data_IF_968228828834
#
_entry.id   IF_968228828834
#
_cell.length_a   1.000
_cell.length_b   1.000
_cell.length_c   1.000
_cell.angle_alpha   90.00
_cell.angle_beta   90.00
_cell.angle_gamma   90.00
#
_symmetry.space_group_name_H-M   'P 1'
#
loop_
_entity.id
_entity.type
_entity.pdbx_description
1 polymer ?
#
# COMPACT_ATOMS: atom_id res chain seq x y z
N UNK A 1 -11.65 -42.67 5.57
CA UNK A 1 -12.49 -41.71 6.07
C UNK A 1 -12.59 -41.74 7.40
N UNK A 2 -11.60 -40.75 8.04
CA UNK A 2 -11.42 -40.34 9.41
C UNK A 2 -12.48 -39.71 9.79
N UNK A 3 -13.54 -40.30 10.86
CA UNK A 3 -14.17 -39.66 11.93
C UNK A 3 -14.43 -38.08 12.25
N UNK A 4 -13.39 -37.30 11.67
CA UNK A 4 -12.96 -36.14 12.37
C UNK A 4 -13.98 -35.04 11.64
N UNK A 5 -14.24 -34.91 10.32
CA UNK A 5 -14.57 -34.39 9.39
C UNK A 5 -15.92 -34.28 9.74
N UNK A 6 -16.17 -33.45 11.00
CA UNK A 6 -18.11 -32.99 10.86
C UNK A 6 -17.69 -31.54 10.64
N UNK A 7 -17.52 -31.39 9.48
CA UNK A 7 -18.40 -29.75 9.03
C UNK A 7 -19.75 -29.35 9.91
N UNK A 8 -19.68 -28.43 10.88
CA UNK A 8 -20.42 -28.69 12.10
C UNK A 8 -21.85 -27.90 10.74
N UNK A 9 -22.51 -28.79 10.56
CA UNK A 9 -24.07 -28.58 9.80
C UNK A 9 -24.76 -28.85 11.57
N UNK A 10 -24.82 -28.22 12.51
CA UNK A 10 -25.95 -27.65 13.32
C UNK A 10 -26.76 -27.08 12.29
N UNK A 11 -28.04 -27.27 11.92
CA UNK A 11 -29.18 -26.46 11.70
C UNK A 11 -29.49 -26.17 10.39
N UNK A 12 -28.45 -26.64 9.46
CA UNK A 12 -28.97 -26.05 7.69
C UNK A 12 -28.31 -24.76 7.70
N UNK A 13 -27.39 -24.09 8.69
CA UNK A 13 -26.34 -22.88 8.35
C UNK A 13 -25.04 -23.14 8.36
N UNK A 14 -24.36 -22.77 7.37
CA UNK A 14 -23.03 -22.30 7.20
C UNK A 14 -22.26 -21.52 8.10
N UNK A 15 -21.29 -22.38 8.82
CA UNK A 15 -20.35 -21.49 9.65
C UNK A 15 -19.08 -21.11 9.56
N UNK A 16 -18.36 -20.76 9.19
CA UNK A 16 -16.99 -20.32 9.12
C UNK A 16 -15.84 -20.69 10.01
N UNK A 17 -14.99 -22.21 9.75
CA UNK A 17 -14.30 -22.67 11.05
C UNK A 17 -13.00 -21.76 11.58
N UNK A 18 -12.72 -21.87 12.58
CA UNK A 18 -11.31 -21.60 13.22
C UNK A 18 -10.01 -22.64 12.72
N UNK A 19 -10.35 -23.21 11.98
CA UNK A 19 -9.73 -24.54 11.32
C UNK A 19 -9.58 -24.22 10.01
N UNK A 20 -8.60 -25.06 9.02
CA UNK A 20 -8.69 -24.83 7.63
C UNK A 20 -9.55 -25.68 7.00
N UNK A 21 -10.15 -25.86 6.46
CA UNK A 21 -10.75 -27.28 5.69
C UNK A 21 -9.78 -28.25 5.12
N UNK A 22 -8.50 -27.36 4.62
CA UNK A 22 -7.99 -29.04 4.69
C UNK A 22 -6.60 -27.91 4.63
N UNK A 23 -5.86 -28.56 5.59
CA UNK A 23 -3.92 -28.55 5.08
C UNK A 23 -3.62 -27.88 3.92
N UNK A 24 -4.00 -27.91 2.94
CA UNK A 24 -3.53 -27.51 1.36
C UNK A 24 -4.91 -25.61 1.10
N UNK A 25 -5.51 -25.57 2.12
CA UNK A 25 -6.43 -23.98 1.96
C UNK A 25 -6.05 -23.27 2.37
N UNK A 26 -4.68 -23.75 3.28
CA UNK A 26 -3.86 -22.36 3.68
C UNK A 26 -2.78 -22.09 2.92
N UNK A 27 -3.20 -21.24 1.86
CA UNK A 27 -1.89 -20.80 1.12
C UNK A 27 -1.49 -19.37 0.75
N UNK A 28 -0.56 -19.44 0.47
CA UNK A 28 -0.28 -18.04 0.38
C UNK A 28 0.52 -18.03 -1.24
N UNK A 29 1.28 -16.45 -1.38
CA UNK A 29 1.52 -16.45 -2.77
C UNK A 29 2.81 -15.30 -2.89
N UNK A 30 3.74 -15.44 -2.79
CA UNK A 30 4.86 -14.52 -2.93
C UNK A 30 4.53 -13.34 -3.40
N UNK A 31 5.14 -12.18 -2.46
CA UNK A 31 4.34 -10.50 -3.01
C UNK A 31 5.03 -9.95 -4.15
N UNK A 32 6.30 -10.41 -4.32
CA UNK A 32 6.52 -10.56 -6.25
C UNK A 32 5.52 -10.74 -7.00
N UNK A 33 4.86 -11.52 -6.74
CA UNK A 33 4.02 -11.89 -7.83
C UNK A 33 2.84 -11.15 -8.06
N UNK A 34 2.65 -10.66 -6.67
CA UNK A 34 1.33 -9.76 -6.58
C UNK A 34 1.37 -8.20 -7.11
N UNK A 35 2.89 -8.26 -7.03
CA UNK A 35 3.35 -6.92 -7.65
C UNK A 35 4.00 -7.15 -9.13
N UNK A 36 3.98 -8.24 -9.39
CA UNK A 36 4.52 -8.07 -11.03
C UNK A 36 4.09 -7.72 -12.04
N UNK A 37 4.61 -6.84 -12.93
CA UNK A 37 3.80 -5.74 -13.99
C UNK A 37 3.11 -5.22 -13.73
N UNK A 38 3.65 -4.11 -12.25
CA UNK A 38 3.08 -2.80 -11.32
C UNK A 38 1.83 -3.49 -11.08
N UNK A 39 1.76 -4.72 -10.30
CA UNK A 39 0.02 -4.79 -9.67
C UNK A 39 -0.60 -5.01 -10.33
N UNK A 40 -1.15 -4.93 -11.82
CA UNK A 40 -2.18 -5.32 -13.00
C UNK A 40 -2.82 -6.18 -12.78
N UNK A 41 -2.56 -7.76 -11.95
CA UNK A 41 -3.22 -7.91 -11.38
C UNK A 41 -4.39 -7.41 -10.49
N UNK A 42 -4.10 -6.75 -9.73
CA UNK A 42 -4.78 -6.41 -8.81
C UNK A 42 -5.77 -5.09 -9.88
N UNK A 43 -5.55 -4.62 -11.37
CA UNK A 43 -6.75 -3.51 -11.51
C UNK A 43 -7.54 -3.94 -12.26
N UNK A 44 -7.59 -5.27 -13.51
CA UNK A 44 -8.68 -6.08 -13.73
C UNK A 44 -9.38 -6.53 -13.02
N UNK A 45 -10.98 -6.79 -13.15
CA UNK A 45 -11.99 -7.59 -12.29
C UNK A 45 -12.19 -8.50 -13.36
N UNK A 46 -11.97 -8.48 -14.94
CA UNK A 46 -12.87 -8.94 -15.83
C UNK A 46 -11.58 -10.11 -16.15
N UNK A 47 -11.81 -11.18 -15.84
CA UNK A 47 -10.66 -12.17 -16.17
C UNK A 47 -11.57 -13.73 -16.44
N UNK A 48 -10.92 -14.17 -17.52
CA UNK A 48 -11.46 -15.38 -17.95
C UNK A 48 -11.42 -15.89 -17.38
N UNK A 49 -11.63 -17.77 -17.40
CA UNK A 49 -12.17 -18.67 -16.38
C UNK A 49 -10.19 -19.51 -16.50
N UNK A 50 -9.79 -19.28 -17.19
CA UNK A 50 -8.20 -19.97 -17.73
C UNK A 50 -7.48 -19.21 -16.47
N UNK A 51 -7.11 -17.17 -16.68
CA UNK A 51 -6.55 -16.58 -16.41
C UNK A 51 -7.00 -16.84 -14.48
N UNK A 52 -8.06 -17.08 -14.19
CA UNK A 52 -8.04 -16.81 -12.68
C UNK A 52 -8.09 -18.44 -11.88
N UNK A 53 -7.61 -19.44 -12.81
CA UNK A 53 -7.21 -20.91 -12.56
C UNK A 53 -5.61 -20.59 -12.37
N UNK A 54 -4.97 -19.78 -13.44
CA UNK A 54 -3.59 -19.47 -13.55
C UNK A 54 -3.05 -18.75 -12.59
N UNK A 55 -3.77 -17.80 -11.89
CA UNK A 55 -3.39 -16.49 -10.68
C UNK A 55 -3.58 -17.77 -9.52
N UNK A 56 -4.47 -18.85 -9.50
CA UNK A 56 -4.59 -19.70 -8.21
C UNK A 56 -3.04 -20.38 -8.22
N UNK A 57 -2.49 -20.89 -9.35
CA UNK A 57 -1.40 -22.00 -9.42
C UNK A 57 -0.06 -21.51 -8.93
N UNK A 58 0.25 -19.40 -8.90
CA UNK A 58 0.85 -18.72 -8.46
C UNK A 58 0.96 -18.75 -7.24
N UNK A 59 0.11 -19.33 -6.18
CA UNK A 59 -0.29 -19.75 -4.63
C UNK A 59 0.37 -21.30 -4.35
N UNK A 60 0.82 -21.14 -3.09
CA UNK A 60 1.65 -22.45 -2.88
C UNK A 60 0.73 -23.00 -1.29
N UNK A 61 0.51 -23.88 -0.58
CA UNK A 61 0.41 -24.37 0.22
C UNK A 61 1.29 -24.08 1.29
N UNK A 62 0.97 -23.62 2.32
CA UNK A 62 1.89 -23.06 3.63
C UNK A 62 1.76 -22.98 5.17
N UNK A 63 2.40 -23.32 5.99
CA UNK A 63 1.72 -23.80 7.61
C UNK A 63 1.76 -22.08 7.72
N UNK A 64 2.09 -21.14 7.75
CA UNK A 64 2.06 -19.86 8.47
C UNK A 64 2.07 -19.06 6.97
N UNK A 65 1.52 -17.56 7.27
CA UNK A 65 1.32 -16.47 6.28
C UNK A 65 2.38 -15.40 6.66
N UNK A 66 3.14 -14.34 5.96
CA UNK A 66 4.00 -13.47 6.75
C UNK A 66 2.75 -12.59 6.70
N UNK A 67 2.05 -11.97 6.13
CA UNK A 67 1.21 -11.10 6.34
C UNK A 67 -0.12 -11.38 5.09
N UNK A 68 -1.61 -10.94 5.66
CA UNK A 68 -2.66 -10.74 5.20
C UNK A 68 -2.68 -9.65 4.38
N UNK A 69 -2.99 -9.41 3.01
CA UNK A 69 -3.48 -7.95 2.67
C UNK A 69 -5.02 -7.54 2.13
N UNK A 70 -5.43 -6.83 3.37
CA UNK A 70 -7.03 -6.80 3.64
C UNK A 70 -7.24 -5.48 2.57
N UNK A 71 -7.55 -5.69 1.55
CA UNK A 71 -8.49 -4.26 0.75
C UNK A 71 -9.59 -4.00 0.45
N UNK A 72 -10.38 -2.75 0.29
CA UNK A 72 -11.76 -3.05 -0.37
C UNK A 72 -11.22 -3.33 -2.24
N UNK A 73 -12.13 -4.03 -3.17
CA UNK A 73 -12.23 -3.96 -4.55
C UNK A 73 -12.78 -2.52 -5.24
N UNK A 74 -13.12 -2.19 -4.58
CA UNK A 74 -14.18 -0.39 -5.23
C UNK A 74 -13.11 0.78 -5.46
N UNK A 75 -12.08 0.49 -4.07
CA UNK A 75 -11.82 1.67 -4.50
C UNK A 75 -10.57 1.94 -5.56
N UNK A 76 -9.94 3.43 -5.65
CA UNK A 76 -8.66 3.27 -7.00
C UNK A 76 -7.66 2.21 -6.57
N UNK A 77 -7.67 1.10 -7.48
CA UNK A 77 -7.03 0.12 -7.62
C UNK A 77 -5.85 0.52 -7.47
N UNK A 78 -5.52 1.67 -8.64
CA UNK A 78 -3.68 2.07 -9.18
C UNK A 78 -3.21 2.88 -7.42
N UNK A 79 -4.14 3.10 -6.67
CA UNK A 79 -3.72 3.79 -5.48
C UNK A 79 -3.19 2.99 -4.70
N UNK A 80 -3.63 1.73 -4.46
CA UNK A 80 -3.31 0.47 -3.31
C UNK A 80 -2.26 -0.13 -4.25
N UNK A 81 -2.54 0.00 -5.37
CA UNK A 81 -0.67 -0.85 -5.90
C UNK A 81 0.64 0.18 -5.90
N UNK A 82 0.39 0.81 -6.55
CA UNK A 82 1.29 2.38 -5.79
C UNK A 82 1.78 2.16 -4.00
N UNK A 83 1.08 2.26 -3.24
CA UNK A 83 0.90 2.45 -1.79
C UNK A 83 1.35 1.02 -1.38
N UNK A 84 1.22 -0.14 -1.61
CA UNK A 84 2.09 -1.43 -1.71
C UNK A 84 3.49 -1.35 -2.28
N UNK A 85 3.74 -0.85 -3.62
CA UNK A 85 4.72 -1.00 -3.86
C UNK A 85 5.87 0.21 -3.17
N UNK A 86 5.40 1.22 -2.54
CA UNK A 86 5.94 1.96 -1.48
C UNK A 86 6.51 1.19 0.08
N UNK A 87 5.00 0.53 0.43
CA UNK A 87 5.44 -0.25 1.56
C UNK A 87 6.78 -1.71 2.15
N UNK A 88 6.66 -1.92 0.36
CA UNK A 88 7.12 -3.38 0.35
C UNK A 88 8.75 -2.89 -0.14
N UNK A 89 8.71 -2.29 -1.14
CA UNK A 89 10.07 -1.73 -1.76
C UNK A 89 10.74 -0.42 -1.55
N UNK A 90 10.60 0.24 -0.61
CA UNK A 90 10.85 1.83 -0.43
C UNK A 90 12.01 1.45 0.33
N UNK A 91 12.34 0.71 1.25
CA UNK A 91 13.69 0.66 1.64
C UNK A 91 14.56 0.24 1.25
N UNK A 92 14.83 -1.13 0.12
CA UNK A 92 16.15 -1.53 -0.47
C UNK A 92 15.73 -0.12 -1.84
N UNK A 93 14.62 0.47 -2.10
CA UNK A 93 15.24 1.30 -3.25
C UNK A 93 16.05 2.82 -2.41
N UNK A 94 15.46 2.92 -1.23
CA UNK A 94 16.04 4.30 -0.49
C UNK A 94 17.71 3.95 -0.85
N UNK A 95 18.34 2.48 -0.44
CA UNK A 95 19.43 2.59 0.13
C UNK A 95 20.33 2.33 -1.50
N UNK A 96 19.52 1.81 -2.08
CA UNK A 96 20.54 1.72 -3.54
C UNK A 96 20.50 2.61 -4.24
N UNK A 97 19.70 3.30 -3.70
CA UNK A 97 19.96 4.70 -4.25
C UNK A 97 20.63 5.94 -3.72
N UNK A 98 20.90 6.05 -2.64
CA UNK A 98 21.45 6.28 -2.36
C UNK A 98 23.17 6.37 -2.10
N UNK A 99 23.17 5.13 -2.40
CA UNK A 99 24.24 4.68 -2.60
C UNK A 99 24.73 5.41 -4.24
N UNK A 100 23.88 4.90 -4.83
CA UNK A 100 23.97 5.57 -6.62
C UNK A 100 24.51 6.76 -6.18
N UNK A 101 23.83 7.41 -5.90
CA UNK A 101 23.95 9.03 -5.85
C UNK A 101 24.99 9.42 -4.56
N UNK A 102 25.05 8.64 -3.66
CA UNK A 102 26.88 9.22 -3.32
C UNK A 102 28.08 8.80 -4.37
N UNK A 103 27.73 7.30 -4.93
CA UNK A 103 29.23 7.21 -6.13
C UNK A 103 29.05 8.29 -7.06
N UNK A 104 27.52 8.82 -7.35
CA UNK A 104 28.04 9.95 -8.53
C UNK A 104 28.45 11.42 -7.80
N UNK A 105 28.00 11.54 -6.77
CA UNK A 105 28.71 13.01 -6.25
C UNK A 105 29.84 12.61 -5.97
N UNK A 106 30.90 10.95 -5.28
CA UNK A 106 32.26 11.15 -5.21
C UNK A 106 32.94 11.09 -7.13
N UNK A 107 32.67 10.47 -8.08
CA UNK A 107 32.67 11.33 -9.63
C UNK A 107 32.73 12.13 -9.49
N UNK A 108 31.79 13.39 -9.40
CA UNK A 108 31.65 14.75 -9.83
C UNK A 108 32.67 15.42 -8.79
N UNK A 109 33.15 14.60 -7.50
CA UNK A 109 34.17 15.67 -6.81
C UNK A 109 35.26 15.02 -6.99
N UNK A 110 35.75 13.88 -7.80
CA UNK A 110 37.17 13.84 -8.56
C UNK A 110 37.15 14.50 -9.86
N UNK A 111 35.98 15.34 -10.14
CA UNK A 111 36.02 15.97 -11.73
C UNK A 111 36.04 14.94 -12.77
N UNK A 112 35.30 14.28 -12.59
CA UNK A 112 35.32 13.38 -13.76
C UNK A 112 33.45 13.10 -14.29
N UNK A 113 32.79 14.15 -13.76
CA UNK A 113 31.85 14.47 -14.55
C UNK A 113 31.53 15.92 -14.35
N UNK A 114 30.96 17.07 -15.52
CA UNK A 114 30.82 17.85 -15.38
C UNK A 114 29.73 18.63 -14.25
N UNK A 115 30.33 19.79 -14.18
CA UNK A 115 29.28 20.92 -13.02
C UNK A 115 29.09 21.83 -13.78
N UNK A 116 28.03 22.81 -13.22
CA UNK A 116 28.14 24.10 -13.96
C UNK A 116 27.86 24.89 -12.75
N UNK A 117 28.94 26.30 -13.20
CA UNK A 117 29.36 27.60 -12.73
C UNK A 117 28.17 27.65 -12.42
N UNK A 118 27.84 28.27 -10.63
CA UNK A 118 26.76 29.18 -10.05
C UNK A 118 27.31 29.53 -9.32
N UNK A 119 26.59 31.38 -9.35
CA UNK A 119 27.54 32.95 -8.64
C UNK A 119 26.43 32.59 -7.30
N UNK A 120 26.93 32.78 -6.22
CA UNK A 120 26.21 32.24 -4.87
C UNK A 120 25.63 33.61 -5.06
N UNK A 121 23.98 33.82 -4.59
CA UNK A 121 23.32 34.98 -3.93
C UNK A 121 23.77 35.45 -2.35
N UNK A 122 24.64 34.86 -1.56
CA UNK A 122 25.57 35.50 -0.47
C UNK A 122 26.47 36.40 -0.95
N UNK A 123 26.86 37.45 0.21
CA UNK A 123 27.63 38.00 -0.11
C UNK A 123 29.23 37.96 0.89
N UNK A 124 30.48 37.57 0.41
CA UNK A 124 30.68 37.61 -1.28
C UNK A 124 30.33 36.42 -1.76
N UNK A 125 29.87 36.94 -3.28
CA UNK A 125 29.44 35.73 -3.87
C UNK A 125 30.70 35.04 -4.95
N UNK A 126 30.69 34.14 -3.99
CA UNK A 126 31.97 33.15 -4.82
C UNK A 126 31.24 32.37 -5.26
N UNK A 127 31.89 31.73 -6.80
CA UNK A 127 31.31 30.98 -7.95
C UNK A 127 31.73 29.57 -7.10
N UNK A 128 30.42 28.22 -7.05
CA UNK A 128 30.67 27.68 -6.63
C UNK A 128 30.55 26.50 -8.26
N UNK A 129 31.09 25.12 -8.30
CA UNK A 129 30.27 23.93 -9.44
C UNK A 129 29.22 23.39 -8.26
N UNK A 130 28.26 23.54 -9.02
CA UNK A 130 26.98 22.75 -8.52
C UNK A 130 26.71 21.36 -9.51
N UNK A 131 26.47 20.28 -9.36
CA UNK A 131 25.92 19.01 -10.14
C UNK A 131 24.56 18.49 -10.08
N UNK A 132 24.22 18.39 -10.66
CA UNK A 132 22.20 17.95 -10.14
C UNK A 132 22.53 16.54 -10.58
N UNK A 133 23.29 15.62 -10.87
CA UNK A 133 23.77 14.16 -11.19
C UNK A 133 23.25 13.53 -10.14
N UNK A 134 23.87 13.62 -8.72
CA UNK A 134 23.21 12.75 -7.63
C UNK A 134 21.99 13.03 -7.63
N UNK A 135 21.31 13.79 -7.46
CA UNK A 135 19.83 14.40 -7.47
C UNK A 135 19.30 13.14 -8.89
N UNK A 136 19.14 13.10 -10.02
CA UNK A 136 18.95 12.71 -10.99
C UNK A 136 18.99 11.56 -10.88
N UNK A 137 20.08 10.52 -10.81
CA UNK A 137 20.47 9.23 -10.84
C UNK A 137 20.23 8.43 -9.56
N UNK A 138 20.09 9.50 -8.09
CA UNK A 138 19.40 9.06 -7.03
C UNK A 138 17.40 8.71 -7.56
N UNK A 139 17.16 9.62 -8.05
CA UNK A 139 15.47 9.52 -8.30
C UNK A 139 15.57 8.68 -8.89
N UNK A 140 16.17 8.61 -10.15
CA UNK A 140 15.78 7.62 -11.47
C UNK A 140 16.26 5.89 -10.64
N UNK A 141 17.03 5.50 -9.76
CA UNK A 141 17.64 4.95 -9.46
C UNK A 141 16.81 4.29 -8.57
N UNK A 142 16.11 5.20 -7.12
CA UNK A 142 14.72 4.84 -6.76
C UNK A 142 13.96 4.29 -7.37
N UNK A 143 13.25 5.31 -8.64
CA UNK A 143 12.18 4.69 -8.97
C UNK A 143 12.01 3.30 -9.71
N UNK A 144 13.10 2.96 -10.00
CA UNK A 144 13.68 1.72 -10.47
C UNK A 144 13.51 0.91 -9.71
N UNK A 145 14.01 0.98 -8.95
CA UNK A 145 14.31 -0.15 -7.49
C UNK A 145 12.58 -0.13 -6.48
N UNK A 146 11.64 0.70 -6.67
CA UNK A 146 10.26 0.99 -5.71
C UNK A 146 9.69 0.10 -7.01
N UNK A 147 10.14 -0.07 -8.23
CA UNK A 147 9.21 -1.25 -9.47
C UNK A 147 9.56 -2.77 -9.64
N UNK A 148 11.04 -2.76 -9.52
CA UNK A 148 11.86 -3.44 -10.10
C UNK A 148 12.61 -4.99 -9.19
N UNK A 149 12.21 -4.19 -7.57
CA UNK A 149 12.64 -4.68 -6.36
C UNK A 149 11.57 -5.56 -6.21
N UNK A 150 12.01 -7.30 -5.67
CA UNK A 150 11.12 -8.36 -5.69
C UNK A 150 11.01 -8.66 -3.84
N UNK A 151 10.02 -8.13 -3.53
CA UNK A 151 9.45 -8.48 -2.20
C UNK A 151 9.39 -10.35 -1.96
N UNK A 152 9.68 -11.13 -0.71
CA UNK A 152 10.15 -12.24 -0.89
C UNK A 152 8.84 -12.48 0.36
N UNK A 153 8.10 -12.09 0.85
CA UNK A 153 7.26 -12.01 1.74
C UNK A 153 5.79 -13.60 1.18
N UNK A 154 5.89 -13.95 1.62
CA UNK A 154 4.82 -15.05 1.68
C UNK A 154 3.48 -14.02 1.92
N UNK A 155 2.73 -13.80 1.16
CA UNK A 155 1.21 -12.93 1.29
C UNK A 155 0.29 -13.73 1.03
N UNK A 156 -1.12 -13.55 1.86
CA UNK A 156 -2.38 -13.77 1.35
C UNK A 156 -3.23 -12.30 0.49
N UNK A 157 -4.18 -13.00 -0.50
CA UNK A 157 -4.43 -12.34 -1.26
C UNK A 157 -5.55 -13.21 -1.92
N UNK A 158 -6.73 -12.87 -1.59
CA UNK A 158 -8.07 -13.17 -2.23
C UNK A 158 -7.58 -14.08 -3.23
N UNK A 159 -7.71 -13.17 -4.26
CA UNK A 159 -7.30 -13.29 -6.04
C UNK A 159 -6.32 -14.55 -6.23
N UNK A 160 -5.51 -14.86 -5.68
CA UNK A 160 -4.20 -15.98 -5.90
C UNK A 160 -4.72 -16.74 -4.93
N UNK A 161 -5.26 -16.55 -3.24
CA UNK A 161 -5.22 -17.63 -2.81
C UNK A 161 -6.61 -18.34 -3.01
N UNK A 162 -7.53 -17.69 -2.82
CA UNK A 162 -8.76 -18.95 -3.32
C UNK A 162 -9.03 -19.19 -4.73
N UNK A 163 -9.48 -19.80 -4.91
CA UNK A 163 -9.30 -20.50 -6.22
C UNK A 163 -10.67 -20.20 -6.97
N UNK A 164 -10.69 -18.93 -8.23
CA UNK A 164 -11.66 -18.03 -8.76
C UNK A 164 -12.87 -18.90 -9.70
N UNK A 165 -12.13 -19.68 -10.02
CA UNK A 165 -12.63 -20.61 -11.66
C UNK A 165 -13.38 -21.50 -10.83
N UNK A 166 -13.16 -22.59 -10.01
CA UNK A 166 -13.74 -23.93 -9.62
C UNK A 166 -14.68 -23.38 -7.93
N UNK A 167 -16.04 -23.68 -8.21
CA UNK A 167 -17.00 -23.15 -7.20
C UNK A 167 -16.51 -23.83 -6.06
N UNK A 168 -16.47 -25.24 -6.02
CA UNK A 168 -15.82 -26.04 -4.73
C UNK A 168 -14.83 -25.45 -4.03
N UNK A 169 -13.67 -25.47 -5.33
CA UNK A 169 -12.46 -24.76 -4.17
C UNK A 169 -12.68 -23.31 -3.60
N UNK A 170 -13.40 -22.71 -4.46
CA UNK A 170 -13.63 -21.28 -3.75
C UNK A 170 -14.42 -21.42 -2.68
N UNK A 171 -15.58 -22.11 -2.45
CA UNK A 171 -15.81 -21.86 -1.17
C UNK A 171 -15.22 -22.86 -0.58
N UNK A 172 -14.67 -23.87 -0.58
CA UNK A 172 -13.49 -24.32 0.75
C UNK A 172 -12.23 -23.23 1.11
N UNK A 173 -12.36 -22.64 0.22
CA UNK A 173 -11.54 -21.12 0.29
C UNK A 173 -11.86 -20.15 1.50
N UNK A 174 -13.22 -19.69 0.98
CA UNK A 174 -13.78 -18.62 1.88
C UNK A 174 -14.24 -19.27 2.73
N UNK A 175 -14.68 -20.28 3.38
CA UNK A 175 -14.48 -21.21 4.35
C UNK A 175 -13.08 -21.46 5.77
N UNK A 176 -12.39 -21.50 4.84
CA UNK A 176 -10.86 -21.59 5.26
C UNK A 176 -10.46 -20.15 6.20
N UNK A 177 -10.84 -18.91 5.61
CA UNK A 177 -10.84 -17.47 6.19
C UNK A 177 -10.30 -17.24 7.43
N UNK A 178 -11.39 -18.29 8.79
CA UNK A 178 -10.73 -17.98 9.61
C UNK A 178 -9.37 -18.60 10.10
N UNK A 179 -9.20 -19.30 9.60
CA UNK A 179 -8.20 -20.16 9.64
C UNK A 179 -7.12 -19.21 9.24
N UNK A 180 -6.65 -18.57 7.96
CA UNK A 180 -6.22 -17.91 7.29
C UNK A 180 -5.63 -16.88 8.12
N UNK A 181 -6.53 -15.77 8.20
CA UNK A 181 -6.24 -14.99 9.71
C UNK A 181 -5.95 -15.20 10.73
N UNK A 182 -6.25 -16.29 11.56
CA UNK A 182 -5.51 -16.78 12.23
C UNK A 182 -3.78 -17.44 12.35
N UNK A 183 -3.60 -17.98 11.08
CA UNK A 183 -2.19 -17.68 10.94
C UNK A 183 -1.44 -17.22 9.77
N UNK A 184 -2.09 -16.32 10.08
CA UNK A 184 -1.21 -15.13 9.60
C UNK A 184 -0.52 -13.98 10.73
N UNK A 185 0.81 -13.67 10.54
CA UNK A 185 1.38 -13.59 11.54
C UNK A 185 1.31 -11.79 11.72
N UNK A 186 0.69 -11.30 10.55
CA UNK A 186 0.84 -9.56 10.57
C UNK A 186 -0.55 -9.17 9.47
N UNK A 187 -1.30 -8.45 9.70
CA UNK A 187 -2.20 -7.65 8.61
C UNK A 187 -2.08 -6.28 7.99
N UNK A 188 -2.09 -6.24 6.50
CA UNK A 188 -1.71 -5.02 6.03
C UNK A 188 -3.45 -4.67 5.58
N UNK A 189 -3.57 -3.43 6.18
CA UNK A 189 -5.09 -2.79 5.61
C UNK A 189 -4.42 -1.92 4.71
N UNK A 190 -4.55 -1.80 3.40
CA UNK A 190 -5.24 -0.88 2.64
C UNK A 190 -6.62 -0.05 2.38
N UNK A 191 -6.08 1.14 3.21
CA UNK A 191 -7.65 1.88 3.75
C UNK A 191 -8.16 3.17 2.36
N UNK A 192 -9.11 3.03 2.15
CA UNK A 192 -9.98 4.22 1.17
C UNK A 192 -11.43 4.25 2.28
N UNK A 193 -12.20 5.10 1.78
CA UNK A 193 -13.32 5.38 1.88
C UNK A 193 -14.52 4.60 1.55
N UNK A 194 -14.16 3.31 0.84
CA UNK A 194 -14.87 2.52 0.78
C UNK A 194 -14.90 1.36 1.54
N UNK A 195 -14.03 0.97 2.06
CA UNK A 195 -13.56 0.03 2.68
C UNK A 195 -14.57 -0.56 4.17
N UNK A 196 -14.70 0.34 4.95
CA UNK A 196 -15.32 0.51 6.00
C UNK A 196 -16.93 -0.08 5.97
N UNK A 197 -18.05 0.16 4.26
CA UNK A 197 -18.81 -0.43 3.83
C UNK A 197 -18.53 -1.63 3.16
N UNK A 198 -18.01 -2.31 3.60
CA UNK A 198 -17.40 -4.06 2.79
C UNK A 198 -17.74 -4.95 3.69
N UNK A 199 -18.69 -5.85 3.86
CA UNK A 199 -19.24 -6.63 4.95
C UNK A 199 -17.60 -7.50 5.11
N UNK A 200 -17.22 -8.24 3.85
CA UNK A 200 -16.21 -8.87 4.03
C UNK A 200 -14.58 -8.30 4.66
N UNK A 201 -14.68 -6.99 4.25
CA UNK A 201 -13.22 -5.94 4.44
C UNK A 201 -13.39 -6.02 6.15
N UNK A 202 -14.79 -5.81 6.53
CA UNK A 202 -14.92 -5.45 8.20
C UNK A 202 -14.70 -6.97 8.72
N UNK A 203 -15.54 -7.68 8.06
CA UNK A 203 -15.17 -9.08 9.22
C UNK A 203 -13.74 -9.67 9.15
N UNK A 204 -12.94 -9.19 8.61
CA UNK A 204 -11.23 -9.58 8.32
C UNK A 204 -10.63 -9.17 8.99
N UNK A 205 -11.31 -7.56 8.98
CA UNK A 205 -10.11 -6.95 10.33
C UNK A 205 -11.03 -7.05 11.82
N UNK A 206 -11.73 -7.59 11.90
CA UNK A 206 -12.57 -7.43 13.04
C UNK A 206 -11.93 -8.98 13.45
N UNK A 207 -11.65 -9.74 12.64
CA UNK A 207 -11.41 -11.63 12.86
C UNK A 207 -10.06 -11.90 13.41
N UNK A 208 -9.35 -10.64 12.43
CA UNK A 208 -7.75 -10.42 13.03
C UNK A 208 -7.63 -10.41 14.45
N UNK A 209 -8.20 -8.98 14.40
CA UNK A 209 -8.38 -7.91 15.84
C UNK A 209 -8.83 -9.34 17.37
N UNK A 210 -9.94 -10.11 16.89
CA UNK A 210 -10.15 -10.91 17.92
C UNK A 210 -9.03 -12.49 17.91
N UNK A 211 -8.73 -12.42 16.60
CA UNK A 211 -7.46 -13.81 16.73
C UNK A 211 -6.67 -13.59 17.33
N UNK A 212 -5.51 -12.69 17.07
CA UNK A 212 -4.23 -11.89 17.41
C UNK A 212 -4.59 -10.88 18.64
N UNK A 213 -5.30 -10.33 19.39
CA UNK A 213 -5.96 -9.71 20.45
C UNK A 213 -4.57 -8.46 20.59
N UNK A 214 -3.47 -8.45 21.75
CA UNK A 214 -2.32 -7.28 21.74
C UNK A 214 -1.34 -7.88 21.14
N UNK A 215 -1.13 -9.14 20.35
CA UNK A 215 -0.41 -9.69 19.73
C UNK A 215 0.44 -9.43 18.58
N UNK A 216 -1.02 -9.19 17.87
CA UNK A 216 -0.87 -9.41 16.23
C UNK A 216 0.01 -7.86 15.56
N UNK A 217 0.28 -7.75 14.31
CA UNK A 217 1.08 -6.44 13.98
C UNK A 217 0.21 -6.42 12.59
N UNK A 218 -1.21 -5.01 13.05
CA UNK A 218 -2.04 -4.50 12.08
C UNK A 218 -1.07 -3.49 12.04
N UNK A 219 -0.85 -3.42 10.24
CA UNK A 219 -0.08 -2.04 9.96
C UNK A 219 -1.42 -1.70 8.68
N UNK A 220 -2.05 -0.20 9.28
CA UNK A 220 -2.84 0.42 8.47
C UNK A 220 -2.62 1.57 7.50
N UNK A 221 -2.81 1.79 6.20
CA UNK A 221 -2.11 2.60 5.59
C UNK A 221 -3.14 3.16 4.29
N UNK A 222 -3.21 4.44 4.43
CA UNK A 222 -4.00 5.34 3.63
C UNK A 222 -3.80 4.46 1.56
N UNK A 223 -4.65 4.40 0.89
CA UNK A 223 -4.47 4.34 -0.60
C UNK A 223 -3.32 5.71 -1.01
N UNK A 224 -4.02 6.63 -0.19
CA UNK A 224 -3.33 8.06 -0.81
C UNK A 224 -2.01 8.13 -0.89
N UNK A 225 -1.17 7.21 0.20
CA UNK A 225 -0.09 7.66 0.39
C UNK A 225 0.61 7.21 -0.52
N UNK A 226 0.83 6.34 -1.07
CA UNK A 226 2.00 5.74 -2.20
C UNK A 226 1.76 6.84 -3.35
N UNK A 227 0.68 7.31 -4.32
CA UNK A 227 0.56 8.42 -5.16
C UNK A 227 1.27 9.65 -4.83
N UNK A 228 0.96 9.81 -3.74
CA UNK A 228 1.58 11.32 -3.10
C UNK A 228 3.03 11.17 -2.87
N UNK A 229 3.33 10.50 -2.22
CA UNK A 229 5.26 9.89 -2.12
C UNK A 229 5.93 10.14 -3.36
N UNK A 230 5.04 9.56 -4.32
CA UNK A 230 5.62 9.16 -5.60
C UNK A 230 5.59 10.63 -6.08
N UNK A 231 4.24 11.70 -6.27
CA UNK A 231 4.44 13.18 -6.83
C UNK A 231 5.13 14.11 -6.17
N UNK A 232 5.51 13.72 -4.62
CA UNK A 232 6.32 14.66 -3.76
C UNK A 232 7.94 14.35 -4.26
N UNK A 233 8.30 13.07 -4.10
CA UNK A 233 9.64 13.27 -5.14
C UNK A 233 9.83 13.70 -6.60
N UNK A 234 8.98 13.66 -7.40
CA UNK A 234 9.08 14.19 -8.85
C UNK A 234 8.85 15.21 -8.27
N UNK A 235 8.42 16.60 -7.40
CA UNK A 235 8.21 17.99 -7.64
C UNK A 235 9.46 18.58 -6.88
N UNK A 236 9.77 17.48 -5.83
CA UNK A 236 11.13 18.32 -5.26
C UNK A 236 12.02 17.74 -6.73
N UNK A 237 12.92 16.72 -6.82
CA UNK A 237 13.39 16.73 -7.85
C UNK A 237 13.74 17.86 -8.92
N UNK A 238 12.16 18.24 -9.31
CA UNK A 238 11.38 19.04 -10.68
C UNK A 238 12.19 20.53 -9.65
N UNK A 239 11.81 20.79 -8.68
CA UNK A 239 11.80 22.22 -7.60
C UNK A 239 13.75 22.44 -7.85
N UNK A 240 14.20 21.09 -7.52
CA UNK A 240 16.32 21.15 -7.45
C UNK A 240 16.41 21.27 -8.82
N UNK A 241 16.03 20.93 -9.95
CA UNK A 241 16.24 21.19 -10.92
C UNK A 241 15.58 22.32 -11.40
N UNK A 242 15.16 22.98 -11.53
CA UNK A 242 14.82 24.61 -12.02
C UNK A 242 16.36 25.38 -10.99
N UNK A 243 16.76 25.06 -10.46
CA UNK A 243 17.46 25.79 -9.99
C UNK A 243 19.49 25.95 -10.55
N UNK A 244 19.45 24.76 -11.58
CA UNK A 244 20.41 25.02 -12.54
C UNK A 244 20.00 25.73 -13.36
N UNK A 245 18.54 25.38 -13.81
CA UNK A 245 18.28 26.35 -15.17
C UNK A 245 18.06 27.88 -15.07
N UNK A 246 17.57 27.95 -14.05
CA UNK A 246 17.16 29.64 -13.96
C UNK A 246 17.69 30.52 -12.81
N UNK A 247 18.98 29.83 -12.44
CA UNK A 247 20.03 30.36 -11.60
C UNK A 247 20.53 31.65 -13.22
N UNK A 248 20.62 32.76 -13.33
CA UNK A 248 21.26 33.40 -14.59
C UNK A 248 20.49 34.51 -15.69
N UNK A 249 18.95 33.51 -15.98
CA UNK A 249 18.25 34.06 -16.64
C UNK A 249 17.11 35.33 -15.72
N UNK A 250 16.87 36.44 -15.99
CA UNK A 250 15.98 37.74 -15.72
C UNK A 250 14.76 37.34 -15.56
N UNK A 251 13.97 37.47 -14.71
CA UNK A 251 12.85 36.56 -13.89
C UNK A 251 13.03 35.53 -13.82
N UNK A 252 13.56 34.88 -13.77
CA UNK A 252 14.02 33.46 -13.04
C UNK A 252 13.50 32.46 -11.67
N UNK A 253 13.34 34.21 -11.12
CA UNK A 253 12.96 33.99 -9.61
C UNK A 253 12.03 33.98 -9.63
N UNK A 254 10.86 34.70 -10.74
CA UNK A 254 9.43 34.24 -10.60
C UNK A 254 9.16 33.51 -10.77
N UNK A 255 9.55 32.61 -12.03
CA UNK A 255 9.50 31.64 -12.29
C UNK A 255 9.74 30.44 -11.45
N UNK A 256 10.21 30.77 -10.76
CA UNK A 256 10.73 29.47 -9.30
C UNK A 256 9.76 29.39 -8.91
N UNK A 257 9.51 30.79 -8.04
CA UNK A 257 8.11 30.69 -7.15
C UNK A 257 7.33 30.14 -6.93
N UNK A 258 6.65 30.77 -8.50
CA UNK A 258 5.52 29.71 -8.93
C UNK A 258 5.87 28.40 -8.76
N UNK A 259 6.63 27.64 -9.89
CA UNK A 259 6.64 26.08 -9.53
C UNK A 259 7.08 25.74 -8.19
N UNK A 260 7.65 26.30 -7.38
CA UNK A 260 7.41 26.01 -5.91
C UNK A 260 5.73 26.01 -5.89
N UNK A 261 5.57 26.93 -5.87
CA UNK A 261 4.16 26.96 -5.24
C UNK A 261 3.09 26.09 -5.86
N UNK A 262 3.21 26.09 -7.16
CA UNK A 262 2.41 24.78 -7.81
C UNK A 262 2.92 23.74 -7.09
N UNK A 263 3.88 23.38 -7.23
CA UNK A 263 4.42 22.03 -6.61
C UNK A 263 3.94 21.89 -4.98
N UNK A 264 4.23 22.78 -4.44
CA UNK A 264 3.65 22.99 -3.00
C UNK A 264 2.33 22.54 -3.00
N UNK A 265 1.18 22.81 -3.49
CA UNK A 265 -0.28 23.00 -3.79
C UNK A 265 -0.73 21.57 -3.97
N UNK A 266 0.01 20.69 -4.96
CA UNK A 266 -0.21 19.83 -5.15
C UNK A 266 0.50 18.85 -4.28
N UNK A 267 1.34 18.76 -3.53
CA UNK A 267 1.53 18.28 -2.25
C UNK A 267 -0.02 18.00 -1.27
N UNK A 268 -0.30 19.60 -1.19
CA UNK A 268 -1.08 19.79 -0.06
C UNK A 268 -2.06 18.75 -0.54
N UNK A 269 -3.09 18.73 -1.88
CA UNK A 269 -3.97 17.76 -2.25
C UNK A 269 -3.74 16.82 -2.04
N UNK A 270 -3.14 15.55 -1.54
CA UNK A 270 -3.03 14.76 -0.98
C UNK A 270 -3.51 14.65 0.49
N UNK A 271 -3.07 15.66 1.32
CA UNK A 271 -3.28 15.80 2.60
C UNK A 271 -5.24 16.32 2.68
N UNK A 272 -5.20 17.19 2.04
CA UNK A 272 -6.57 17.56 1.92
C UNK A 272 -7.71 16.18 1.94
N UNK A 273 -6.71 15.29 0.28
CA UNK A 273 -8.14 14.27 0.24
C UNK A 273 -7.78 13.10 1.79
N UNK A 274 -6.41 13.07 2.49
CA UNK A 274 -6.42 12.19 3.68
C UNK A 274 -7.87 12.50 4.74
N UNK A 275 -7.33 14.42 4.92
CA UNK A 275 -8.36 14.43 5.73
C UNK A 275 -9.90 14.79 5.50
N UNK A 276 -10.57 14.81 4.16
CA UNK A 276 -11.88 14.40 3.84
C UNK A 276 -12.02 12.53 4.25
N UNK A 277 -11.10 11.54 4.16
CA UNK A 277 -11.28 10.44 3.92
C UNK A 277 -11.41 10.65 5.91
N UNK A 278 -10.53 10.85 6.57
CA UNK A 278 -11.07 10.90 7.94
C UNK A 278 -12.23 11.19 8.63
N UNK A 279 -12.62 12.59 7.86
CA UNK A 279 -13.76 12.61 8.35
C UNK A 279 -15.13 11.69 8.22
N UNK A 280 -14.86 11.17 6.79
CA UNK A 280 -15.76 10.22 6.35
C UNK A 280 -15.54 8.95 7.25
N UNK A 281 -14.17 8.19 7.33
CA UNK A 281 -14.35 7.04 8.46
C UNK A 281 -14.36 7.58 9.79
N UNK A 282 -14.46 8.46 10.46
CA UNK A 282 -15.38 8.74 11.78
C UNK A 282 -16.80 8.77 11.85
N UNK A 283 -17.57 9.17 10.83
CA UNK A 283 -18.67 8.83 10.50
C UNK A 283 -19.02 7.52 10.21
N UNK A 284 -18.51 6.68 9.58
CA UNK A 284 -18.56 5.34 8.97
C UNK A 284 -18.54 4.40 10.37
N UNK A 285 -17.38 4.77 10.83
CA UNK A 285 -17.33 3.88 12.06
C UNK A 285 -18.37 4.37 13.45
N UNK A 286 -18.71 5.57 13.44
CA UNK A 286 -19.67 6.31 15.03
C UNK A 286 -21.70 5.36 14.03
N UNK A 287 -21.60 5.61 13.00
CA UNK A 287 -22.69 5.09 12.31
C UNK A 287 -22.92 3.47 11.33
N UNK A 288 -21.87 2.24 12.23
CA UNK A 288 -21.22 1.58 11.62
C UNK A 288 -22.28 0.59 11.89
N UNK A 289 -23.10 -0.51 11.04
CA UNK A 289 -23.87 -1.41 11.83
C UNK A 289 -24.08 -2.47 10.44
N UNK A 290 -23.62 -3.77 10.72
CA UNK A 290 -23.82 -5.01 10.07
C UNK A 290 -24.92 -4.81 9.06
N UNK A 291 -25.94 -4.45 9.60
CA UNK A 291 -27.16 -4.32 8.59
C UNK A 291 -26.94 -3.27 7.12
N UNK A 292 -26.05 -2.19 7.99
CA UNK A 292 -25.72 -1.63 6.36
C UNK A 292 -24.48 -1.34 5.74
N UNK A 293 -24.02 -2.69 6.03
CA UNK A 293 -22.91 -2.81 5.04
C UNK A 293 -23.25 -3.59 3.78
N UNK A 294 -22.29 -3.58 2.83
CA UNK A 294 -22.42 -4.04 1.44
C UNK A 294 -22.07 -5.35 1.48
N UNK A 295 -22.54 -6.39 0.11
CA UNK A 295 -21.86 -7.68 -0.30
C UNK A 295 -21.95 -7.33 -1.90
N UNK A 296 -21.14 -8.09 -2.48
CA UNK A 296 -20.96 -8.22 -3.94
C UNK A 296 -22.08 -8.97 -4.33
N UNK A 297 -22.67 -9.97 -3.39
CA UNK A 297 -23.64 -10.90 -3.84
C UNK A 297 -25.49 -10.30 -3.75
N UNK A 298 -25.50 -9.56 -3.06
CA UNK A 298 -26.46 -8.67 -2.81
C UNK A 298 -26.74 -7.63 -4.27
N UNK A 299 -25.54 -7.20 -4.35
CA UNK A 299 -25.98 -5.98 -5.28
C UNK A 299 -25.84 -6.34 -6.74
N UNK A 300 -25.60 -8.21 -6.97
CA UNK A 300 -26.07 -8.55 -8.42
C UNK A 300 -27.43 -9.00 -8.21
N UNK A 301 -28.19 -9.09 -7.12
CA UNK A 301 -29.13 -10.23 -6.76
C UNK A 301 -28.95 -11.35 -6.68
N UNK A 302 -27.95 -11.48 -5.91
CA UNK A 302 -27.76 -13.38 -6.34
C UNK A 302 -27.53 -13.64 -7.25
N UNK A 303 -27.29 -13.27 -8.40
CA UNK A 303 -26.63 -13.97 -9.90
C UNK A 303 -25.48 -13.52 -10.15
N UNK A 304 -24.78 -15.11 -10.28
CA UNK A 304 -23.28 -14.95 -10.94
C UNK A 304 -22.76 -14.47 -12.50
N UNK A 305 -21.97 -15.02 -12.98
CA UNK A 305 -21.72 -14.23 -13.99
C UNK A 305 -22.21 -14.92 -14.86
N UNK A 306 -23.03 -16.44 -15.00
CA UNK A 306 -23.53 -17.06 -15.96
C UNK A 306 -24.71 -17.04 -15.79
N UNK A 307 -25.04 -16.70 -15.00
CA UNK A 307 -26.60 -16.51 -14.36
C UNK A 307 -27.47 -17.63 -13.25
N UNK A 308 -26.42 -18.31 -13.21
CA UNK A 308 -26.98 -19.18 -11.56
C UNK A 308 -27.24 -18.29 -10.76
N UNK A 309 -27.69 -18.85 -9.85
CA UNK A 309 -27.90 -18.30 -8.37
C UNK A 309 -26.59 -18.61 -7.29
N UNK A 310 -26.34 -17.69 -6.43
CA UNK A 310 -25.32 -17.58 -5.78
C UNK A 310 -25.65 -17.26 -4.08
N UNK A 311 -25.07 -17.99 -3.55
CA UNK A 311 -25.67 -17.91 -1.99
C UNK A 311 -25.13 -16.47 -1.30
N UNK A 312 -26.03 -16.15 -0.24
CA UNK A 312 -25.82 -14.80 0.12
C UNK A 312 -24.48 -14.96 1.31
N UNK A 313 -23.59 -13.92 0.71
CA UNK A 313 -22.41 -13.86 1.53
C UNK A 313 -22.88 -13.25 3.22
N UNK A 314 -24.25 -12.50 2.82
CA UNK A 314 -24.64 -11.61 4.54
C UNK A 314 -25.44 -12.84 5.15
N UNK A 315 -25.43 -13.56 4.66
CA UNK A 315 -26.65 -15.15 5.60
C UNK A 315 -24.96 -16.03 6.52
N UNK A 316 -24.28 -16.09 5.02
CA UNK A 316 -23.09 -16.97 5.91
C UNK A 316 -22.33 -16.02 6.78
N UNK A 317 -21.87 -14.70 6.36
CA UNK A 317 -21.26 -13.98 7.58
C UNK A 317 -21.53 -13.93 8.54
N UNK A 318 -23.29 -13.73 8.47
CA UNK A 318 -24.22 -13.51 9.53
C UNK A 318 -23.84 -14.47 10.76
N UNK A 319 -24.14 -15.55 10.43
CA UNK A 319 -24.09 -17.09 10.99
C UNK A 319 -22.05 -17.25 11.90
N UNK A 320 -21.54 -16.79 10.46
CA UNK A 320 -20.28 -16.84 11.07
C UNK A 320 -19.55 -15.82 11.99
N UNK A 321 -20.32 -14.73 11.95
CA UNK A 321 -20.14 -13.62 13.43
C UNK A 321 -20.78 -13.76 14.21
N UNK A 322 -21.98 -14.30 14.50
CA UNK A 322 -22.96 -15.05 15.62
C UNK A 322 -21.59 -16.04 16.52
N UNK A 323 -21.48 -16.95 15.67
CA UNK A 323 -20.01 -18.08 16.06
C UNK A 323 -19.55 -17.53 16.62
N UNK A 324 -18.50 -16.40 16.57
CA UNK A 324 -16.98 -16.42 16.77
C UNK A 324 -17.26 -15.06 17.15
N UNK A 325 -18.38 -14.24 17.51
CA UNK A 325 -18.46 -13.00 18.40
C UNK A 325 -19.35 -13.21 19.38
N UNK A 326 -20.18 -13.91 18.62
CA UNK A 326 -21.66 -13.95 20.08
C UNK A 326 -22.66 -13.63 19.57
N UNK A 327 -22.60 -12.47 19.32
CA UNK A 327 -24.09 -11.86 18.44
C UNK A 327 -23.45 -10.81 17.21
N UNK A 328 -24.33 -10.29 16.33
CA UNK A 328 -24.30 -9.05 15.91
C UNK A 328 -23.86 -7.74 16.24
N UNK A 329 -24.81 -8.06 17.57
CA UNK A 329 -24.78 -6.27 18.16
C UNK A 329 -23.04 -6.75 18.95
N UNK A 330 -22.58 -7.47 19.36
CA UNK A 330 -21.62 -7.53 19.72
C UNK A 330 -20.73 -7.12 18.58
N UNK A 331 -20.53 -8.03 17.76
CA UNK A 331 -19.99 -7.53 16.13
C UNK A 331 -19.73 -5.61 15.78
N UNK A 332 -21.29 -5.52 16.43
CA UNK A 332 -20.78 -3.73 15.94
C UNK A 332 -20.41 -3.28 16.74
N UNK A 333 -20.31 -3.54 18.37
CA UNK A 333 -20.06 -3.03 19.48
C UNK A 333 -18.55 -3.08 19.10
N UNK A 334 -17.88 -4.09 18.86
CA UNK A 334 -16.33 -4.34 18.34
C UNK A 334 -15.87 -3.65 17.10
N UNK A 335 -16.59 -3.12 16.64
CA UNK A 335 -16.21 -2.62 15.16
C UNK A 335 -16.23 -0.76 15.65
N UNK A 336 -16.72 -0.53 16.39
CA UNK A 336 -17.26 0.90 16.98
C UNK A 336 -16.21 0.79 18.45
N UNK A 337 -16.00 -0.15 18.53
CA UNK A 337 -14.58 0.57 19.88
C UNK A 337 -13.19 0.15 19.66
N UNK A 338 -12.53 -1.16 19.56
CA UNK A 338 -11.51 -1.75 18.81
C UNK A 338 -11.20 -1.55 17.41
N UNK A 339 -12.07 -1.76 16.80
CA UNK A 339 -11.42 -1.56 15.36
C UNK A 339 -11.61 0.29 15.24
N UNK A 340 -12.45 0.99 15.82
CA UNK A 340 -12.21 2.27 16.13
C UNK A 340 -10.84 2.62 16.68
N UNK A 341 -10.53 2.25 17.71
CA UNK A 341 -9.27 2.95 18.80
C UNK A 341 -8.16 2.72 17.65
N UNK A 342 -7.86 1.36 16.93
CA UNK A 342 -6.49 0.79 16.62
C UNK A 342 -6.93 1.95 14.92
N UNK A 343 -7.61 2.00 14.63
CA UNK A 343 -7.96 2.91 13.21
C UNK A 343 -7.55 4.18 13.73
N UNK A 344 -7.85 4.90 14.85
CA UNK A 344 -7.48 6.27 15.09
C UNK A 344 -5.86 6.21 15.74
N UNK A 345 -5.65 5.54 16.08
CA UNK A 345 -4.30 4.74 16.92
C UNK A 345 -2.83 5.40 15.97
N UNK A 346 -3.39 4.65 14.49
CA UNK A 346 -2.70 4.60 13.32
C UNK A 346 -2.49 5.61 12.47
N UNK A 347 -4.21 6.27 12.37
CA UNK A 347 -4.28 7.52 10.97
C UNK A 347 -3.98 9.02 12.09
N UNK A 348 -4.23 8.98 13.27
CA UNK A 348 -4.73 10.21 13.80
C UNK A 348 -3.76 11.25 13.73
N UNK A 349 -2.71 10.48 13.84
CA UNK A 349 -1.11 11.46 14.15
C UNK A 349 -0.82 12.35 12.73
N UNK A 350 -0.62 11.59 11.72
CA UNK A 350 -0.31 11.72 10.58
C UNK A 350 -0.36 11.05 9.41
N UNK A 351 -1.07 11.51 8.24
CA UNK A 351 -1.10 10.15 7.06
C UNK A 351 0.90 9.98 6.93
N UNK A 352 1.40 10.74 6.83
CA UNK A 352 2.79 10.82 6.68
C UNK A 352 3.62 9.95 7.90
N UNK A 353 3.29 9.10 8.26
CA UNK A 353 4.25 8.74 9.17
C UNK A 353 5.86 9.25 8.76
N UNK A 354 7.00 9.38 10.04
CA UNK A 354 8.71 9.60 9.79
C UNK A 354 8.88 9.18 8.71
N UNK A 355 9.05 7.76 8.61
CA UNK A 355 9.64 7.15 7.16
C UNK A 355 9.20 7.17 5.65
N UNK A 356 8.24 7.71 5.77
CA UNK A 356 7.23 8.40 4.48
C UNK A 356 7.90 9.65 4.25
N UNK A 357 7.63 10.75 5.08
CA UNK A 357 8.71 12.29 5.32
C UNK A 357 10.17 12.01 4.67
N UNK A 358 10.65 10.84 5.23
CA UNK A 358 11.90 10.39 4.95
C UNK A 358 11.91 9.80 3.57
N UNK A 359 11.57 9.04 2.90
CA UNK A 359 11.42 8.75 1.30
C UNK A 359 10.65 10.00 0.65
N UNK A 360 9.62 10.74 0.66
CA UNK A 360 9.40 11.85 0.16
C UNK A 360 10.87 12.94 0.19
N UNK A 361 11.47 13.50 0.84
CA UNK A 361 12.57 14.12 1.70
C UNK A 361 14.06 13.90 0.92
N UNK A 362 14.12 12.71 0.73
CA UNK A 362 15.33 12.14 0.27
C UNK A 362 16.45 13.30 -1.44
N UNK A 363 14.93 13.63 -2.55
CA UNK A 363 15.83 14.14 -3.11
C UNK A 363 16.79 15.61 -2.56
N UNK A 364 16.32 15.72 -1.79
CA UNK A 364 16.83 16.97 -0.64
C UNK A 364 18.23 17.01 -0.56
N UNK A 365 18.18 15.68 0.15
CA UNK A 365 19.63 15.24 0.45
C UNK A 365 20.93 15.21 -0.65
N UNK A 366 20.26 14.29 -2.08
CA UNK A 366 21.06 13.74 -3.11
C UNK A 366 21.65 15.11 -3.89
N UNK A 367 20.69 16.18 -3.58
CA UNK A 367 21.08 17.60 -4.41
C UNK A 367 22.35 18.23 -3.52
N UNK A 368 22.45 18.03 -2.57
CA UNK A 368 23.43 18.51 -1.39
C UNK A 368 24.43 18.20 -1.36
N UNK A 369 24.21 16.91 -2.10
CA UNK A 369 25.92 16.10 -2.06
C UNK A 369 26.56 15.99 -3.59
N UNK A 370 25.84 17.03 -3.97
CA UNK A 370 26.89 17.45 -5.30
C UNK A 370 27.45 19.32 -5.40
N UNK A 371 27.94 19.59 -4.08
CA UNK A 371 28.06 20.69 -4.01
C UNK A 371 29.83 20.93 -3.97
N UNK A 372 30.34 21.64 -4.78
CA UNK A 372 32.06 21.37 -4.56
C UNK A 372 32.34 22.82 -4.86
N UNK A 373 33.15 23.36 -3.77
CA UNK A 373 33.66 24.70 -3.84
C UNK A 373 34.59 24.72 -5.03
N UNK A 374 34.56 25.53 -5.47
CA UNK A 374 36.02 25.93 -6.98
C UNK A 374 36.90 26.25 -5.34
N UNK A 375 37.96 25.69 -5.61
CA UNK A 375 38.93 26.56 -5.08
C UNK A 375 39.71 27.31 -6.52
N UNK A 376 39.63 28.45 -5.93
CA UNK A 376 40.64 29.70 -6.63
C UNK A 376 41.66 29.38 -6.90
N UNK A 377 42.22 28.45 -7.84
CA UNK A 377 43.34 28.20 -8.17
C UNK A 377 44.42 29.49 -8.25
N UNK A 378 44.75 29.68 -7.20
CA UNK A 378 45.47 31.54 -7.25
C UNK A 378 46.00 31.33 -8.20
N UNK A 379 45.70 32.50 -8.89
CA UNK A 379 46.64 33.78 -10.30
C UNK A 379 48.06 33.71 -9.10
N UNK A 380 49.00 32.25 -9.97
CA UNK A 380 50.56 32.84 -9.77
C UNK A 380 51.04 34.20 -10.57
N UNK A 381 51.04 34.86 -9.98
CA UNK A 381 51.35 36.52 -10.00
C UNK A 381 53.08 36.13 -11.19
#
# INVERSE_FOLDING_TARGET
MSQEFRVVFHHGHWAMPRRATSAEMLRAVPAEKVLERCGTHLWSQKRSTSQKAELFEHSKPVTSIDEFWSHSWHGRQRWKVWCLLYVKNAWPALFVSTATAALVALLFAFELLPGWVKTSNYAPPEPHAYGAWGCWTGVLTYLLMIILWKPRADVFVDLFCIHQANPRLKAEGLLSIGAILKNSESMLLLWDDTYLKRLWCVFELAGFLRSHQAQGRLVIKPTILGPATFWNVIAITFVVSTDLVFSGIPGGSVTRFLLVFITTCAVAWPILVWRRGMVTLKRQLAEFTFAKTVCHCCMRGHIDDNGGPIECDRELLGTSICNWFGSVDEFDNLVRSDVEAELKKQLAVSPFGYTWVLHAGVPILWAQGCFVQLKQKGAKA
#
